data_IF_002082711299
#
_entry.id   IF_002082711299
#
_cell.length_a   1.000
_cell.length_b   1.000
_cell.length_c   1.000
_cell.angle_alpha   90.00
_cell.angle_beta   90.00
_cell.angle_gamma   90.00
#
_symmetry.space_group_name_H-M   'P 1'
#
loop_
_entity.id
_entity.type
_entity.pdbx_description
1 polymer ?
#
# COMPACT_ATOMS: atom_id res chain seq x y z
N UNK A 1 -11.75 18.93 5.50
CA UNK A 1 -12.53 18.01 6.23
C UNK A 1 -11.14 17.19 6.72
N UNK A 2 -11.75 16.73 8.39
CA UNK A 2 -10.13 15.32 8.68
C UNK A 2 -10.60 14.46 8.46
N UNK A 3 -9.57 13.17 8.23
CA UNK A 3 -10.27 11.67 7.78
C UNK A 3 -9.27 11.59 8.99
N UNK A 4 -9.30 10.25 9.54
CA UNK A 4 -8.64 9.34 10.00
C UNK A 4 -7.95 7.98 9.43
N UNK A 5 -6.62 7.80 8.98
CA UNK A 5 -5.94 7.00 8.28
C UNK A 5 -5.70 5.73 9.35
N UNK A 6 -6.30 4.61 8.89
CA UNK A 6 -6.23 3.33 9.49
C UNK A 6 -4.98 2.69 9.20
N UNK A 7 -3.72 3.13 9.80
CA UNK A 7 -2.49 2.75 9.12
C UNK A 7 -1.46 3.02 9.99
N UNK A 8 -0.34 2.40 10.51
CA UNK A 8 0.88 2.21 11.63
C UNK A 8 1.64 2.66 10.69
N UNK A 9 1.97 3.11 9.10
CA UNK A 9 3.01 3.40 8.47
C UNK A 9 3.50 4.60 7.87
N UNK A 10 4.43 5.37 8.69
CA UNK A 10 4.47 7.05 8.36
C UNK A 10 4.57 7.62 6.68
N UNK A 11 5.37 5.80 6.32
CA UNK A 11 5.21 6.10 4.59
C UNK A 11 3.96 6.84 3.53
N UNK A 12 3.30 5.53 4.07
CA UNK A 12 1.94 5.74 3.60
C UNK A 12 1.53 6.72 3.54
N UNK A 13 1.50 7.30 5.17
CA UNK A 13 0.79 8.65 5.41
C UNK A 13 0.98 9.67 4.64
N UNK A 14 2.42 9.97 4.59
CA UNK A 14 3.18 10.40 3.84
C UNK A 14 2.84 10.82 2.56
N UNK A 15 2.91 9.66 1.91
CA UNK A 15 1.98 9.39 0.41
C UNK A 15 0.94 9.83 0.01
N UNK A 16 0.05 9.55 1.48
CA UNK A 16 -1.11 9.54 1.15
C UNK A 16 -1.56 11.07 0.89
N UNK A 17 -1.00 11.71 2.42
CA UNK A 17 -1.32 13.25 2.45
C UNK A 17 -0.85 13.75 0.96
N UNK A 18 -0.28 13.27 0.74
CA UNK A 18 0.45 14.38 -1.18
C UNK A 18 -0.50 14.09 -2.06
N UNK A 19 -1.11 12.97 -1.95
CA UNK A 19 -1.77 11.89 -3.13
C UNK A 19 -3.51 12.93 -3.24
N UNK A 20 -3.89 13.06 -1.89
CA UNK A 20 -5.38 13.65 -1.14
C UNK A 20 -5.06 15.41 -1.02
N UNK A 21 -3.89 15.66 -1.16
CA UNK A 21 -4.16 16.94 -1.48
C UNK A 21 -5.19 17.77 -0.81
N UNK A 22 -5.11 18.38 0.33
CA UNK A 22 -6.87 19.10 0.77
C UNK A 22 -7.42 18.47 1.74
N UNK A 23 -6.86 17.27 1.66
CA UNK A 23 -7.57 16.77 3.28
C UNK A 23 -6.51 16.43 4.22
N UNK A 24 -7.32 16.88 5.61
CA UNK A 24 -5.99 16.64 6.98
C UNK A 24 -6.58 14.92 6.95
N UNK A 25 -5.38 14.23 7.10
CA UNK A 25 -5.20 12.91 7.58
C UNK A 25 -4.39 12.89 8.95
N UNK A 26 -5.46 11.69 9.77
CA UNK A 26 -4.72 11.67 11.18
C UNK A 26 -4.53 10.21 11.30
N UNK A 27 -3.41 10.12 12.20
CA UNK A 27 -2.84 8.80 12.36
C UNK A 27 -3.21 8.62 13.51
N UNK A 28 -4.24 7.13 14.01
CA UNK A 28 -4.48 6.66 15.30
C UNK A 28 -3.72 7.30 16.24
N UNK A 29 -2.47 6.62 16.33
CA UNK A 29 -1.49 7.42 17.33
C UNK A 29 -1.01 8.55 17.77
N UNK A 30 -1.22 9.73 16.37
CA UNK A 30 -1.34 11.60 16.69
C UNK A 30 -2.26 11.92 17.56
N UNK A 31 -3.65 11.00 17.88
CA UNK A 31 -4.39 11.29 19.36
C UNK A 31 -4.13 10.14 20.32
N UNK A 32 -3.73 9.15 20.61
CA UNK A 32 -2.57 8.51 21.21
C UNK A 32 -4.08 7.10 21.61
N UNK A 33 -4.44 7.01 20.04
CA UNK A 33 -5.25 5.82 20.14
C UNK A 33 -4.41 4.55 20.07
N UNK A 34 -4.22 3.75 20.59
CA UNK A 34 -3.80 2.39 20.68
C UNK A 34 -4.43 1.52 19.01
N UNK A 35 -3.81 1.39 18.31
CA UNK A 35 -4.76 0.84 16.79
C UNK A 35 -3.33 -0.21 16.20
N UNK A 36 -4.31 -1.76 16.49
CA UNK A 36 -3.71 -2.96 15.86
C UNK A 36 -4.53 -3.95 15.63
N UNK A 37 -5.44 -3.59 14.38
CA UNK A 37 -6.28 -4.48 14.25
C UNK A 37 -5.50 -6.22 13.81
N UNK A 38 -6.06 -7.16 13.62
CA UNK A 38 -6.21 -8.30 12.96
C UNK A 38 -6.24 -7.95 11.84
N UNK A 39 -5.62 -8.32 10.59
CA UNK A 39 -5.17 -8.42 9.91
C UNK A 39 -5.62 -9.85 8.82
N UNK A 40 -6.73 -10.45 9.02
CA UNK A 40 -7.01 -11.64 8.58
C UNK A 40 -7.83 -11.42 7.50
N UNK A 41 -7.86 -11.09 6.54
CA UNK A 41 -8.71 -11.20 5.48
C UNK A 41 -7.89 -12.00 4.76
N UNK A 42 -8.64 -12.40 3.57
CA UNK A 42 -7.81 -13.29 2.41
C UNK A 42 -7.43 -12.61 1.34
N UNK A 43 -7.95 -11.61 1.07
CA UNK A 43 -7.92 -10.20 0.10
C UNK A 43 -7.09 -8.59 0.71
N UNK A 44 -6.60 -8.06 -0.22
CA UNK A 44 -6.22 -6.40 0.22
C UNK A 44 -7.70 -5.49 0.48
N UNK A 45 -8.52 -6.37 -0.31
CA UNK A 45 -9.93 -5.43 0.38
C UNK A 45 -10.47 -5.46 1.30
N UNK A 46 -10.28 -7.13 1.63
CA UNK A 46 -11.11 -7.70 3.00
C UNK A 46 -10.09 -6.95 3.96
N UNK A 47 -8.69 -6.52 3.60
CA UNK A 47 -7.98 -6.25 5.58
C UNK A 47 -8.05 -4.61 5.05
N UNK A 48 -8.27 -3.87 3.83
CA UNK A 48 -8.22 -2.67 4.08
C UNK A 48 -9.92 -2.28 4.46
N UNK A 49 -11.04 -3.01 4.54
CA UNK A 49 -12.49 -2.67 4.95
C UNK A 49 -12.36 -3.13 6.34
N UNK A 50 -11.38 -4.03 6.82
CA UNK A 50 -11.37 -4.73 7.98
C UNK A 50 -10.72 -3.34 9.17
N UNK A 51 -9.45 -3.00 8.51
CA UNK A 51 -8.74 -1.63 9.46
C UNK A 51 -9.74 -0.58 9.31
N UNK A 52 -10.20 0.02 8.07
CA UNK A 52 -11.39 1.19 8.30
C UNK A 52 -12.55 1.37 9.64
N UNK A 53 -13.12 -0.32 9.30
CA UNK A 53 -13.98 -0.42 10.95
C UNK A 53 -13.22 -0.39 11.66
N UNK A 54 -12.68 -1.55 11.81
CA UNK A 54 -11.94 -1.34 13.27
C UNK A 54 -11.88 -0.10 14.15
N UNK A 55 -11.55 1.46 13.08
CA UNK A 55 -10.91 2.01 13.37
C UNK A 55 -11.87 3.59 13.79
N UNK A 56 -13.21 3.10 13.10
CA UNK A 56 -14.48 3.59 12.25
C UNK A 56 -15.36 3.28 14.16
N UNK A 57 -14.94 2.15 14.34
CA UNK A 57 -15.74 1.67 15.65
C UNK A 57 -15.38 2.41 17.00
N UNK A 58 -13.64 2.80 16.95
CA UNK A 58 -13.13 3.65 17.80
C UNK A 58 -13.04 5.13 17.73
N UNK A 59 -13.12 5.85 16.60
CA UNK A 59 -13.35 7.37 16.51
C UNK A 59 -14.98 7.23 16.31
N UNK A 60 -15.79 6.92 15.16
CA UNK A 60 -16.71 7.29 14.90
C UNK A 60 -17.33 8.55 14.35
N UNK A 61 -15.93 8.53 12.99
CA UNK A 61 -15.55 9.66 12.34
C UNK A 61 -15.05 8.86 10.60
N UNK A 62 -15.58 9.58 9.25
CA UNK A 62 -14.97 9.37 8.66
C UNK A 62 -13.17 8.94 8.55
N UNK A 63 -12.86 7.22 8.10
CA UNK A 63 -11.54 6.43 7.99
C UNK A 63 -11.37 6.30 6.31
N UNK A 64 -10.46 6.49 6.37
CA UNK A 64 -9.54 6.11 5.31
C UNK A 64 -8.94 4.98 5.53
N UNK A 65 -8.50 3.64 4.79
CA UNK A 65 -7.66 2.78 5.28
C UNK A 65 -7.06 2.68 3.89
N UNK A 66 -5.86 1.83 3.76
CA UNK A 66 -5.35 1.25 2.89
C UNK A 66 -4.13 -0.25 3.20
N UNK A 67 -4.45 -1.49 2.08
CA UNK A 67 -4.06 -2.24 1.91
C UNK A 67 -2.95 -2.75 1.01
N UNK A 68 -2.26 -2.72 0.95
CA UNK A 68 -1.12 -3.00 0.07
C UNK A 68 -0.34 -3.76 -0.16
N UNK A 69 0.13 -4.27 -1.62
CA UNK A 69 1.46 -5.14 -1.28
C UNK A 69 1.96 -5.78 -2.67
N UNK A 70 2.84 -6.80 -2.68
CA UNK A 70 3.48 -6.85 -4.07
C UNK A 70 3.25 -8.37 -4.33
N UNK A 71 2.25 -8.57 -5.49
CA UNK A 71 1.87 -10.04 -6.09
C UNK A 71 3.06 -10.50 -7.02
N UNK A 72 3.66 -11.59 -7.24
CA UNK A 72 4.37 -12.34 -7.92
C UNK A 72 4.10 -13.69 -8.91
N UNK A 73 3.66 -13.37 -9.83
CA UNK A 73 3.14 -14.44 -10.48
C UNK A 73 4.08 -15.87 -10.27
N UNK A 74 5.02 -15.74 -10.53
CA UNK A 74 5.97 -17.32 -10.27
C UNK A 74 6.00 -17.71 -9.18
N UNK A 75 5.70 -16.94 -7.99
CA UNK A 75 5.26 -17.25 -6.99
C UNK A 75 4.31 -17.49 -6.29
N UNK A 76 3.09 -17.47 -6.81
CA UNK A 76 1.51 -17.76 -6.93
C UNK A 76 1.11 -16.38 -6.35
N UNK A 77 1.30 -15.56 -6.88
CA UNK A 77 1.30 -14.49 -6.11
C UNK A 77 1.71 -13.96 -4.84
N UNK A 78 2.41 -14.47 -4.10
CA UNK A 78 3.19 -14.24 -3.10
C UNK A 78 4.06 -13.01 -3.61
N UNK A 79 4.73 -11.99 -2.15
CA UNK A 79 4.08 -12.28 -0.97
C UNK A 79 2.49 -11.68 -0.65
N UNK A 80 2.12 -10.95 -1.94
CA UNK A 80 0.64 -10.73 -1.36
C UNK A 80 0.35 -10.03 -0.47
N UNK A 81 -0.69 -10.04 0.22
CA UNK A 81 -1.39 -9.42 1.57
C UNK A 81 -0.26 -9.69 2.55
N UNK A 82 0.85 -10.39 2.38
CA UNK A 82 1.62 -10.69 3.74
C UNK A 82 3.03 -10.13 2.96
N UNK A 83 2.89 -8.92 2.02
CA UNK A 83 4.46 -8.29 1.74
C UNK A 83 5.23 -7.48 2.90
N UNK A 84 4.61 -7.04 3.64
CA UNK A 84 5.22 -6.10 4.86
C UNK A 84 5.62 -6.85 5.93
N UNK A 85 5.34 -7.88 6.22
CA UNK A 85 6.02 -9.29 6.87
C UNK A 85 7.03 -10.15 6.12
N UNK A 86 7.25 -9.96 5.10
CA UNK A 86 7.44 -11.78 4.23
C UNK A 86 9.06 -11.96 4.66
N UNK A 87 8.89 -13.24 4.79
CA UNK A 87 9.97 -14.21 5.55
C UNK A 87 10.48 -13.95 7.29
N UNK A 88 9.50 -13.00 7.50
CA UNK A 88 9.75 -12.56 8.92
C UNK A 88 9.02 -13.65 10.23
N UNK A 89 8.60 -14.69 9.84
CA UNK A 89 7.99 -16.18 10.38
C UNK A 89 9.17 -16.94 10.54
N UNK A 90 9.63 -17.17 9.13
CA UNK A 90 10.63 -18.41 8.95
C UNK A 90 12.33 -17.39 9.73
N UNK A 91 12.28 -16.31 9.65
CA UNK A 91 13.19 -15.48 10.11
C UNK A 91 13.18 -15.47 11.41
N UNK A 92 12.33 -15.67 12.62
CA UNK A 92 11.18 -15.82 13.84
C UNK A 92 11.65 -13.89 14.31
N UNK A 93 11.71 -12.88 13.72
CA UNK A 93 12.29 -11.70 13.74
C UNK A 93 11.50 -10.43 12.56
N UNK A 94 11.31 -9.34 12.93
CA UNK A 94 11.11 -8.58 11.85
C UNK A 94 12.41 -8.25 10.96
N UNK A 95 11.92 -8.20 9.66
CA UNK A 95 13.18 -7.72 8.45
C UNK A 95 13.26 -6.19 8.43
N UNK A 96 14.28 -5.89 7.72
CA UNK A 96 14.52 -4.56 7.61
C UNK A 96 13.89 -5.11 5.62
N UNK A 97 13.53 -3.75 5.25
CA UNK A 97 12.97 -3.24 3.66
C UNK A 97 13.87 -4.13 2.87
N UNK A 98 15.05 -4.05 3.21
CA UNK A 98 16.56 -4.79 2.27
C UNK A 98 16.53 -6.12 2.40
N UNK A 99 16.38 -6.60 3.97
CA UNK A 99 16.39 -8.20 3.73
C UNK A 99 14.83 -9.29 3.22
N UNK A 100 13.71 -8.00 3.24
CA UNK A 100 12.59 -8.36 2.66
C UNK A 100 12.57 -8.79 1.16
N UNK A 101 13.17 -7.64 0.27
CA UNK A 101 13.32 -7.34 -1.02
C UNK A 101 14.79 -8.44 -1.17
N UNK A 102 15.82 -8.52 -0.56
CA UNK A 102 16.92 -9.65 -1.22
C UNK A 102 16.43 -10.87 -1.22
N UNK A 103 15.60 -11.40 0.17
CA UNK A 103 14.86 -12.55 0.16
C UNK A 103 14.35 -12.77 -1.33
N UNK A 104 13.22 -12.39 -1.55
CA UNK A 104 12.50 -11.95 -2.86
C UNK A 104 13.53 -12.49 -3.80
N UNK A 105 14.32 -11.59 -4.16
CA UNK A 105 15.28 -11.82 -4.98
C UNK A 105 16.36 -13.24 -5.33
N UNK A 106 16.25 -13.76 -4.09
CA UNK A 106 16.74 -14.99 -3.50
C UNK A 106 15.84 -16.27 -4.10
N UNK A 107 14.53 -16.03 -3.71
CA UNK A 107 13.45 -16.83 -4.26
C UNK A 107 13.02 -16.84 -5.78
N UNK A 108 13.56 -15.93 -6.44
CA UNK A 108 13.47 -15.56 -8.04
C UNK A 108 14.95 -16.16 -8.51
N UNK A 109 15.41 -16.36 -7.62
CA UNK A 109 16.77 -17.26 -8.52
C UNK A 109 16.56 -18.58 -9.60
N UNK A 110 16.99 -18.12 -11.08
CA UNK A 110 17.02 -19.04 -12.15
C UNK A 110 15.43 -19.10 -12.54
N UNK A 111 14.65 -18.10 -12.45
CA UNK A 111 13.05 -18.21 -12.72
C UNK A 111 12.91 -16.84 -13.95
N UNK A 112 13.03 -17.27 -14.61
CA UNK A 112 12.37 -16.59 -16.04
C UNK A 112 11.28 -15.74 -16.06
N UNK A 113 9.83 -16.35 -15.49
CA UNK A 113 8.97 -15.09 -15.37
C UNK A 113 9.22 -14.21 -14.41
N UNK A 114 9.40 -13.34 -14.49
CA UNK A 114 9.62 -12.15 -13.59
C UNK A 114 8.36 -11.38 -13.47
N UNK A 115 6.97 -11.24 -13.89
CA UNK A 115 5.94 -10.22 -13.82
C UNK A 115 5.77 -10.55 -12.51
N UNK A 116 5.23 -8.67 -11.98
CA UNK A 116 4.87 -8.84 -10.62
C UNK A 116 3.80 -7.70 -11.16
N UNK A 117 2.81 -7.44 -9.90
CA UNK A 117 2.51 -6.23 -9.92
C UNK A 117 2.15 -6.01 -8.07
N UNK A 118 2.13 -4.49 -8.27
CA UNK A 118 1.48 -3.90 -7.01
C UNK A 118 0.01 -4.02 -6.72
N UNK A 119 -0.52 -4.23 -5.56
CA UNK A 119 -1.74 -3.56 -5.44
C UNK A 119 -1.76 -3.06 -4.34
N UNK A 120 -3.16 -2.05 -4.69
CA UNK A 120 -3.49 -1.49 -3.33
C UNK A 120 -4.94 -1.24 -3.28
N UNK A 121 -5.49 -1.67 -2.21
CA UNK A 121 -6.99 -1.02 -1.71
C UNK A 121 -7.01 -0.30 -1.46
N UNK A 122 -7.94 0.60 -1.20
CA UNK A 122 -8.47 1.73 -0.77
C UNK A 122 -9.43 1.96 -0.18
N UNK A 123 -10.23 1.63 1.53
CA UNK A 123 -11.24 1.84 1.67
C UNK A 123 -11.98 3.20 2.66
N UNK A 124 -13.05 3.97 2.28
CA UNK A 124 -13.36 4.93 2.81
C UNK A 124 -14.65 4.39 3.34
N UNK A 125 -14.67 4.97 4.75
CA UNK A 125 -15.78 4.54 5.86
C UNK A 125 -16.30 5.76 6.30
N UNK A 126 -17.37 6.15 5.95
CA UNK A 126 -18.12 7.27 6.25
C UNK A 126 -19.20 6.69 6.89
N UNK A 127 -19.94 5.53 7.21
CA UNK A 127 -20.55 5.05 7.91
C UNK A 127 -21.06 3.34 7.71
N UNK A 128 -21.23 2.52 9.06
CA UNK A 128 -21.84 0.83 8.45
C UNK A 128 -22.76 0.98 7.22
N UNK A 129 -23.66 2.16 6.58
CA UNK A 129 -24.13 1.72 5.49
C UNK A 129 -23.22 3.15 4.25
N UNK A 130 -22.44 3.56 4.20
CA UNK A 130 -21.75 4.29 3.45
C UNK A 130 -20.09 3.57 3.06
N UNK A 131 -19.79 2.62 2.28
CA UNK A 131 -19.00 2.57 2.33
C UNK A 131 -17.97 2.55 0.91
N UNK A 132 -16.45 2.43 0.39
CA UNK A 132 -16.83 2.60 -0.84
C UNK A 132 -15.12 2.21 -0.71
N UNK A 133 -14.92 1.18 -1.53
CA UNK A 133 -13.76 0.44 -1.54
C UNK A 133 -12.70 0.79 -3.56
N UNK A 134 -11.70 1.17 -3.31
CA UNK A 134 -11.16 1.16 -4.45
C UNK A 134 -9.47 0.18 -4.86
N UNK A 135 -9.69 -0.54 -5.27
CA UNK A 135 -8.57 -1.27 -5.62
C UNK A 135 -7.91 -1.00 -7.34
N UNK A 136 -6.60 -0.74 -6.93
CA UNK A 136 -5.83 -0.36 -8.50
C UNK A 136 -4.28 -1.49 -8.29
N UNK A 137 -3.98 -1.26 -9.56
CA UNK A 137 -2.68 -2.20 -9.32
C UNK A 137 -1.35 -1.29 -10.47
N UNK A 138 -0.38 -1.64 -10.52
CA UNK A 138 0.61 -1.40 -11.39
C UNK A 138 1.47 -2.34 -11.87
N UNK A 139 1.44 -2.94 -12.74
CA UNK A 139 2.47 -3.87 -13.40
C UNK A 139 3.24 -3.69 -13.54
N UNK A 140 4.38 -4.79 -13.72
CA UNK A 140 5.98 -4.62 -13.53
C UNK A 140 6.16 -5.98 -13.76
N UNK A 141 8.09 -6.19 -13.29
CA UNK A 141 8.12 -7.41 -13.33
C UNK A 141 9.27 -7.15 -12.27
N UNK A 142 9.87 -8.00 -11.59
CA UNK A 142 11.21 -7.68 -10.38
C UNK A 142 12.56 -8.01 -11.23
N UNK A 143 13.13 -6.83 -10.91
CA UNK A 143 14.79 -6.90 -11.45
C UNK A 143 15.46 -7.97 -10.70
N UNK A 144 16.60 -8.06 -11.62
CA UNK A 144 17.44 -9.14 -11.31
C UNK A 144 18.39 -8.32 -10.68
N UNK A 145 18.77 -7.29 -10.13
CA UNK A 145 19.31 -6.98 -8.76
C UNK A 145 18.65 -5.24 -8.25
N UNK A 146 19.05 -5.13 -7.38
CA UNK A 146 18.61 -3.96 -6.82
C UNK A 146 18.92 -2.84 -7.67
N UNK A 147 18.30 -1.76 -7.50
CA UNK A 147 18.66 -0.80 -8.19
C UNK A 147 19.43 0.33 -7.00
N UNK A 148 20.18 1.09 -7.59
CA UNK A 148 21.13 2.06 -6.69
C UNK A 148 19.92 3.26 -6.24
N UNK A 149 18.77 3.43 -6.93
CA UNK A 149 18.03 4.55 -6.65
C UNK A 149 17.33 4.76 -5.52
N UNK A 150 17.73 5.96 -4.24
CA UNK A 150 17.39 6.36 -3.41
C UNK A 150 15.85 6.33 -3.23
N UNK A 151 15.01 6.61 -4.45
CA UNK A 151 13.72 7.14 -4.51
C UNK A 151 12.50 5.97 -3.34
N UNK A 152 11.39 5.92 -3.40
CA UNK A 152 10.66 5.42 -2.53
C UNK A 152 10.73 4.53 -1.32
N UNK A 153 10.20 2.91 -0.95
CA UNK A 153 9.81 2.18 -0.26
C UNK A 153 9.79 0.89 -0.78
N UNK A 154 10.15 0.27 0.93
CA UNK A 154 9.58 -1.06 0.76
C UNK A 154 10.51 -2.20 -0.73
N UNK A 155 9.72 -2.53 -1.34
CA UNK A 155 10.34 -3.04 -2.66
C UNK A 155 10.62 -2.47 -3.85
N UNK A 156 10.18 -0.92 -3.88
CA UNK A 156 11.03 -0.10 -5.22
C UNK A 156 12.15 -0.10 -5.23
N UNK A 157 13.21 -0.34 -4.96
CA UNK A 157 14.32 -0.70 -5.73
C UNK A 157 14.59 -2.01 -6.31
N UNK A 158 13.88 -2.83 -6.23
CA UNK A 158 13.66 -4.03 -7.12
C UNK A 158 12.52 -4.47 -7.90
N UNK A 159 12.06 -2.75 -8.19
CA UNK A 159 10.42 -3.19 -9.27
C UNK A 159 10.71 -2.54 -10.61
N UNK A 160 10.65 -3.19 -11.45
CA UNK A 160 10.35 -2.23 -12.70
C UNK A 160 9.21 -1.99 -13.69
N UNK A 161 8.67 -1.07 -13.08
CA UNK A 161 7.94 -0.50 -13.36
C UNK A 161 7.27 -0.54 -15.35
N UNK A 162 6.43 -1.50 -15.74
CA UNK A 162 6.18 -1.02 -17.20
C UNK A 162 5.53 0.18 -17.92
N UNK A 163 4.77 1.02 -16.70
CA UNK A 163 4.15 2.53 -17.79
C UNK A 163 5.37 3.45 -17.71
N UNK A 164 6.20 3.49 -16.82
CA UNK A 164 7.04 4.10 -16.17
C UNK A 164 8.08 4.15 -16.91
N UNK A 165 8.81 2.54 -17.59
CA UNK A 165 9.88 2.11 -18.06
C UNK A 165 10.78 2.17 -16.97
N UNK A 166 11.05 2.28 -16.03
CA UNK A 166 12.31 1.95 -15.30
C UNK A 166 11.96 1.80 -14.06
N UNK A 167 12.81 1.48 -12.98
CA UNK A 167 12.61 0.99 -11.50
C UNK A 167 12.47 2.14 -10.78
N UNK A 168 11.28 1.80 -10.36
CA UNK A 168 10.50 2.67 -9.10
C UNK A 168 11.47 3.46 -8.05
N UNK A 169 12.10 3.29 -7.76
CA UNK A 169 13.49 3.70 -6.82
C UNK A 169 14.31 5.03 -7.76
N UNK A 170 14.39 4.79 -9.11
CA UNK A 170 14.45 5.62 -9.80
C UNK A 170 13.82 6.72 -10.40
N UNK A 171 12.76 6.87 -9.96
CA UNK A 171 11.82 7.71 -10.51
C UNK A 171 12.18 8.89 -10.22
N UNK A 172 11.81 9.93 -10.19
CA UNK A 172 12.29 11.62 -9.49
C UNK A 172 11.05 11.64 -9.25
N UNK A 173 11.26 12.58 -7.84
CA UNK A 173 10.25 12.86 -7.06
C UNK A 173 8.97 13.65 -7.69
N UNK A 174 8.05 13.08 -6.57
CA UNK A 174 6.42 13.09 -7.79
C UNK A 174 6.04 12.60 -8.71
N UNK A 175 7.27 11.63 -9.39
CA UNK A 175 6.83 11.03 -10.54
C UNK A 175 5.91 8.98 -10.26
N UNK A 176 6.49 8.70 -9.35
CA UNK A 176 6.16 7.50 -8.50
C UNK A 176 4.04 7.63 -8.17
N UNK A 177 3.85 9.32 -8.06
CA UNK A 177 2.61 9.00 -8.04
C UNK A 177 1.42 8.94 -8.99
N UNK A 178 1.93 9.05 -10.39
CA UNK A 178 1.39 9.15 -11.33
C UNK A 178 1.70 7.63 -11.98
N UNK A 179 2.67 6.49 -11.51
CA UNK A 179 2.33 5.28 -12.02
C UNK A 179 2.18 4.36 -10.91
N UNK A 180 2.17 4.63 -9.71
CA UNK A 180 2.08 3.81 -8.70
C UNK A 180 0.46 3.28 -8.63
N UNK A 181 0.29 1.79 -7.90
CA UNK A 181 -0.81 0.95 -7.69
C UNK A 181 -1.56 2.51 -6.43
N UNK A 182 -1.24 2.83 -5.12
CA UNK A 182 -1.41 3.78 -4.57
C UNK A 182 -2.07 5.39 -5.06
N UNK A 183 -1.02 6.01 -6.10
CA UNK A 183 -1.30 7.00 -6.80
C UNK A 183 -2.98 6.61 -8.05
N UNK A 184 -3.01 5.57 -8.32
CA UNK A 184 -4.08 5.56 -9.13
C UNK A 184 -4.81 5.08 -8.23
N UNK A 185 -4.99 4.61 -7.42
CA UNK A 185 -6.27 4.25 -6.02
C UNK A 185 -6.70 5.64 -5.65
N UNK A 186 -5.56 6.97 -5.29
CA UNK A 186 -5.52 7.30 -4.53
C UNK A 186 -6.53 8.39 -5.30
N UNK A 187 -6.14 8.77 -6.41
CA UNK A 187 -7.07 9.76 -7.26
C UNK A 187 -8.66 9.69 -7.65
N UNK A 188 -8.69 8.18 -7.80
CA UNK A 188 -9.76 8.07 -7.85
C UNK A 188 -11.05 8.35 -6.52
N UNK A 189 -10.24 8.09 -5.55
CA UNK A 189 -10.77 7.85 -3.91
C UNK A 189 -11.04 9.41 -3.61
N UNK A 190 -10.06 10.30 -4.25
CA UNK A 190 -10.44 11.96 -4.12
C UNK A 190 -11.38 11.98 -4.90
N UNK A 191 -11.91 12.15 -5.36
CA UNK A 191 -12.79 12.24 -6.40
C UNK A 191 -13.88 11.75 -5.91
N UNK A 192 -13.76 10.64 -5.07
CA UNK A 192 -15.62 10.25 -3.81
C UNK A 192 -15.63 10.80 -3.27
N UNK A 193 -14.42 11.37 -2.26
CA UNK A 193 -14.42 12.08 -1.25
C UNK A 193 -14.58 13.58 -1.65
N UNK A 194 -14.64 14.32 -2.76
CA UNK A 194 -15.19 15.60 -2.49
C UNK A 194 -16.27 15.13 -3.10
N UNK A 195 -17.11 14.64 -3.62
CA UNK A 195 -18.54 13.75 -4.35
C UNK A 195 -19.59 13.76 -2.66
N UNK A 196 -18.89 13.01 -1.90
CA UNK A 196 -19.09 12.91 -0.74
C UNK A 196 -19.57 14.13 0.27
N UNK A 197 -18.17 15.29 -0.34
CA UNK A 197 -18.51 16.56 0.66
C UNK A 197 -19.34 17.15 0.01
N UNK A 198 -19.90 17.43 -0.73
CA UNK A 198 -20.60 18.74 -1.77
C UNK A 198 -22.12 18.13 -1.87
N UNK A 199 -22.56 16.74 -0.95
CA UNK A 199 -23.71 16.34 -0.83
C UNK A 199 -24.51 16.86 0.37
#
# INVERSE_FOLDING_TARGET
MKLYFASGNDHKKTEMSRLLGGFELTLPKEEGIYFDPDENGETFIDNAVIKAKALYDIVHAPVLADDSGLCVDALGGKPGIHTARYGEEDAGRKLSAEEKYMLLLKNMEGITNRRAEFVCAICLYLSPTRIYVIQETSEGSIALTPSNGNGGFGYDPVFYNNEAGMIVAELPEGKKDLYSHRGKAARIMKTLIEKELNR
#
